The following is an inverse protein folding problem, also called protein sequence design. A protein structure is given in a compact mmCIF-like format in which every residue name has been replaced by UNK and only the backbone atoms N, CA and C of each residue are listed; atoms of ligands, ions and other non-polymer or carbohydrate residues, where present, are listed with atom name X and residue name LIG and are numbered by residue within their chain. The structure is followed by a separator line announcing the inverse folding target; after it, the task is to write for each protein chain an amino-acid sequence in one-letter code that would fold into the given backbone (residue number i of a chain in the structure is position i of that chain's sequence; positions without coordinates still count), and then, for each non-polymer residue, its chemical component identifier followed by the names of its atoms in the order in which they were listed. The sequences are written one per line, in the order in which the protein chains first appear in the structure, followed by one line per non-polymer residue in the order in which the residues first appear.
data_IF_364056968346
#
_entry.id   IF_364056968346
#
_cell.length_a   1.000
_cell.length_b   1.000
_cell.length_c   1.000
_cell.angle_alpha   90.00
_cell.angle_beta   90.00
_cell.angle_gamma   90.00
#
_symmetry.space_group_name_H-M   'P 1'
#
loop_
_entity.id
_entity.type
_entity.pdbx_description
1 polymer ?
#
# COMPACT_ATOMS: atom_id res chain seq x y z
N UNK A 1 -9.71 -15.80 2.62
CA UNK A 1 -8.59 -14.84 2.04
C UNK A 1 -8.97 -14.05 0.85
N UNK A 2 -10.12 -13.56 0.34
CA UNK A 2 -10.57 -12.48 -0.60
C UNK A 2 -10.72 -11.25 0.93
N UNK A 3 -11.49 -11.95 1.64
CA UNK A 3 -12.03 -10.56 2.68
C UNK A 3 -10.30 -9.78 3.32
N UNK A 4 -9.46 -10.75 3.60
CA UNK A 4 -8.45 -10.03 4.21
C UNK A 4 -7.61 -9.17 3.18
N UNK A 5 -7.72 -9.61 1.53
CA UNK A 5 -7.04 -8.88 0.53
C UNK A 5 -7.72 -7.66 0.41
N UNK A 6 -9.33 -7.20 0.67
CA UNK A 6 -10.40 -5.96 0.93
C UNK A 6 -9.59 -5.23 1.84
N UNK A 7 -9.67 -5.81 2.87
CA UNK A 7 -9.33 -5.17 4.48
C UNK A 7 -7.73 -4.43 3.71
N UNK A 8 -7.18 -5.16 3.64
CA UNK A 8 -5.23 -4.66 3.30
C UNK A 8 -5.58 -3.38 2.13
N UNK A 9 -6.74 -4.06 1.41
CA UNK A 9 -6.64 -2.52 0.04
C UNK A 9 -7.44 -1.42 0.83
N UNK A 10 -8.37 -1.64 2.05
CA UNK A 10 -8.76 -0.18 2.56
C UNK A 10 -8.23 0.61 3.05
N UNK A 11 -7.23 -0.38 4.14
CA UNK A 11 -5.98 -0.02 4.75
C UNK A 11 -4.88 0.96 3.98
N UNK A 12 -4.81 -0.02 3.19
CA UNK A 12 -3.84 0.99 1.55
C UNK A 12 -4.56 2.63 1.42
N UNK A 13 -5.49 2.78 1.10
CA UNK A 13 -6.31 3.72 0.50
C UNK A 13 -6.29 4.57 1.78
N UNK A 14 -6.47 4.33 2.77
CA UNK A 14 -6.83 5.24 4.42
C UNK A 14 -5.07 5.43 4.64
N UNK A 15 -4.09 4.67 4.49
CA UNK A 15 -2.59 4.75 4.63
C UNK A 15 -2.04 5.55 3.38
N UNK A 16 -2.61 5.69 2.34
CA UNK A 16 -2.23 6.75 1.08
C UNK A 16 -2.35 8.31 1.51
N UNK A 17 -3.54 8.61 2.05
CA UNK A 17 -3.88 9.71 2.19
C UNK A 17 -3.13 10.71 3.22
N UNK A 18 -2.10 9.95 3.75
CA UNK A 18 -0.91 10.72 4.01
C UNK A 18 -1.12 12.13 5.60
N UNK A 19 -2.29 12.13 5.88
CA UNK A 19 -2.73 13.73 6.96
C UNK A 19 -2.29 14.07 7.79
N UNK A 20 -1.48 13.11 8.25
CA UNK A 20 -0.41 12.87 9.71
C UNK A 20 1.25 13.39 9.28
N UNK A 21 1.85 12.88 8.46
CA UNK A 21 3.35 13.35 7.98
C UNK A 21 3.35 14.74 7.44
N UNK A 22 2.09 15.66 7.22
CA UNK A 22 2.28 16.56 6.09
C UNK A 22 2.86 17.78 6.63
N UNK A 23 3.53 17.95 8.22
CA UNK A 23 4.46 18.57 8.96
C UNK A 23 6.05 18.23 8.85
N UNK A 24 5.81 16.88 8.25
CA UNK A 24 7.50 16.40 9.28
C UNK A 24 8.38 16.78 8.02
N UNK A 25 9.24 17.50 8.29
CA UNK A 25 10.52 17.53 7.32
C UNK A 25 11.73 16.85 7.68
N UNK A 26 11.58 15.61 8.76
CA UNK A 26 12.62 15.04 9.25
C UNK A 26 13.26 14.45 7.40
N UNK A 27 14.58 14.49 7.61
CA UNK A 27 15.45 13.98 6.38
C UNK A 27 16.29 12.60 6.86
N UNK A 28 15.56 11.54 6.32
CA UNK A 28 16.51 9.80 6.42
C UNK A 28 17.96 9.79 5.60
N UNK A 29 18.51 9.66 6.19
CA UNK A 29 20.04 9.33 6.20
C UNK A 29 20.61 10.83 5.76
N UNK A 30 19.85 12.06 5.81
CA UNK A 30 20.04 13.31 5.58
C UNK A 30 19.94 14.07 4.22
N UNK A 31 19.32 12.85 3.38
CA UNK A 31 19.41 12.95 1.79
C UNK A 31 17.24 12.99 1.71
N UNK A 32 16.67 12.17 2.30
CA UNK A 32 15.11 11.92 1.63
C UNK A 32 14.14 12.27 2.93
N UNK A 33 13.25 13.10 2.41
CA UNK A 33 11.85 13.35 3.47
C UNK A 33 11.31 12.44 3.69
N UNK A 34 11.15 12.38 5.36
CA UNK A 34 10.28 10.99 5.82
C UNK A 34 9.58 11.05 5.22
N UNK A 35 8.22 11.55 4.60
CA UNK A 35 7.13 11.58 3.83
C UNK A 35 7.36 10.81 2.67
N UNK A 36 8.60 11.41 1.79
CA UNK A 36 8.58 10.32 0.55
C UNK A 36 9.33 8.93 1.04
N UNK A 37 9.59 8.72 1.61
CA UNK A 37 10.56 7.38 2.45
C UNK A 37 9.09 6.59 2.73
N UNK A 38 7.97 7.47 3.74
CA UNK A 38 6.89 6.24 4.16
C UNK A 38 5.85 6.31 3.14
N UNK A 39 5.86 6.83 1.49
CA UNK A 39 5.15 7.02 -0.10
C UNK A 39 6.10 5.49 -0.48
N UNK A 40 7.56 5.86 -0.71
CA UNK A 40 7.87 4.56 -1.11
C UNK A 40 7.86 3.27 -0.28
N UNK A 41 7.90 3.19 0.92
CA UNK A 41 7.08 1.54 1.72
C UNK A 41 5.76 1.41 1.70
N UNK A 42 4.65 2.31 1.12
CA UNK A 42 3.50 1.93 0.42
C UNK A 42 3.35 1.64 -0.86
N UNK A 43 4.11 2.41 -1.76
CA UNK A 43 4.32 1.51 -2.74
C UNK A 43 4.61 0.06 -3.23
N UNK A 44 5.76 0.09 -1.95
CA UNK A 44 6.07 -1.66 -1.97
C UNK A 44 4.59 -2.73 -1.49
N UNK A 45 4.56 -1.90 -0.46
CA UNK A 45 3.35 -2.59 0.14
C UNK A 45 1.70 -2.60 -0.86
N UNK A 46 1.62 -1.74 -1.50
CA UNK A 46 0.68 -1.89 -2.77
C UNK A 46 0.77 -2.97 -3.48
N UNK A 47 2.26 -2.93 -4.17
CA UNK A 47 2.62 -3.90 -5.61
C UNK A 47 2.53 -5.66 -4.95
N UNK A 48 2.88 -5.60 -3.11
CA UNK A 48 2.33 -7.14 -2.56
C UNK A 48 0.91 -7.55 -2.36
N UNK A 49 0.36 -6.63 -2.11
CA UNK A 49 -1.50 -6.71 -2.31
C UNK A 49 -2.05 -6.69 -3.26
N UNK A 50 -1.33 -6.26 -4.26
CA UNK A 50 -1.95 -6.18 -5.85
C UNK A 50 -1.54 -7.88 -6.12
N UNK A 51 -0.19 -8.38 -5.87
CA UNK A 51 0.29 -10.15 -6.12
C UNK A 51 -0.70 -10.67 -5.03
N UNK A 52 -0.74 -10.62 -4.21
CA UNK A 52 -2.14 -11.41 -3.21
C UNK A 52 -3.44 -11.27 -3.88
N UNK A 53 -4.18 -10.34 -4.45
CA UNK A 53 -5.30 -10.10 -5.13
C UNK A 53 -4.73 -11.01 -6.51
N UNK A 54 -4.16 -10.66 -7.11
CA UNK A 54 -4.02 -11.83 -8.30
C UNK A 54 -3.86 -13.50 -7.78
N UNK A 55 -3.26 -13.66 -6.56
CA UNK A 55 -2.85 -15.10 -6.00
C UNK A 55 -4.41 -15.75 -5.68
N UNK A 56 -5.24 -14.55 -4.90
CA UNK A 56 -6.58 -15.23 -3.85
C UNK A 56 -7.70 -14.54 -4.74
N UNK A 57 -8.00 -13.73 -5.31
CA UNK A 57 -9.05 -12.62 -5.61
C UNK A 57 -9.27 -13.16 -7.12
N UNK A 58 -8.30 -12.90 -8.42
CA UNK A 58 -8.48 -13.54 -9.70
C UNK A 58 -9.46 -14.58 -9.95
N UNK A 59 -10.26 -14.32 -10.61
CA UNK A 59 -11.26 -16.01 -11.31
C UNK A 59 -9.98 -16.74 -11.99
N UNK A 60 -9.84 -17.98 -11.54
CA UNK A 60 -9.43 -19.13 -12.29
C UNK A 60 -10.18 -19.28 -13.63
N UNK A 61 -11.54 -19.51 -13.68
CA UNK A 61 -11.95 -19.38 -14.74
C UNK A 61 -13.09 -18.92 -15.19
N UNK A 62 -12.67 -17.30 -16.27
CA UNK A 62 -13.79 -16.54 -16.06
C UNK A 62 -15.22 -16.79 -17.12
N UNK A 63 -15.81 -18.11 -17.48
CA UNK A 63 -16.21 -18.55 -17.74
C UNK A 63 -17.72 -19.34 -17.62
N UNK A 64 -17.64 -19.24 -16.59
CA UNK A 64 -18.95 -20.01 -15.57
C UNK A 64 -19.76 -18.64 -14.73
#
# INVERSE_FOLDING_TARGET
MKYLVVVLLILLVILHQDYWQWEDSTLVFGLLPWTLVYHMGLSLSAAAVWWLTVQFCWPENPSE
#
